data_IF_154591434458
#
_entry.id   IF_154591434458
#
_cell.length_a   1.000
_cell.length_b   1.000
_cell.length_c   1.000
_cell.angle_alpha   90.00
_cell.angle_beta   90.00
_cell.angle_gamma   90.00
#
_symmetry.space_group_name_H-M   'P 1'
#
loop_
_entity.id
_entity.type
_entity.pdbx_description
1 polymer ?
#
# COMPACT_ATOMS: atom_id res chain seq x y z
N UNK A 1 -4.13 11.11 -10.83
CA UNK A 1 -4.65 10.98 -8.84
C UNK A 1 -3.79 9.97 -8.46
N UNK A 2 -3.25 9.77 -7.42
CA UNK A 2 -1.87 8.86 -6.60
C UNK A 2 -2.69 8.43 -5.67
N UNK A 3 -3.50 7.44 -5.36
CA UNK A 3 -4.47 6.97 -4.54
C UNK A 3 -3.50 5.85 -3.58
N UNK A 4 -2.84 5.37 -4.34
CA UNK A 4 -1.76 3.88 -3.81
C UNK A 4 -0.58 4.33 -3.85
N UNK A 5 0.41 4.59 -2.94
CA UNK A 5 1.43 4.06 -2.98
C UNK A 5 2.07 3.06 -2.04
N UNK A 6 3.53 2.43 -2.47
CA UNK A 6 4.35 1.66 -1.98
C UNK A 6 5.68 1.71 -1.72
N UNK A 7 5.97 2.06 -0.35
CA UNK A 7 7.79 2.26 -0.10
C UNK A 7 8.07 1.01 0.91
N UNK A 8 8.18 -0.01 0.71
CA UNK A 8 8.18 -0.92 0.94
C UNK A 8 10.13 -1.63 0.95
N UNK A 9 10.64 -1.42 2.55
CA UNK A 9 11.87 -1.51 2.36
C UNK A 9 12.69 -0.67 1.81
N UNK A 10 12.48 0.65 2.11
CA UNK A 10 13.06 2.09 1.45
C UNK A 10 13.93 2.40 2.94
N UNK A 11 14.52 1.77 3.20
CA UNK A 11 15.53 2.28 4.23
C UNK A 11 16.03 3.04 4.70
N UNK A 12 16.77 3.78 3.36
CA UNK A 12 17.07 5.69 3.69
C UNK A 12 15.91 6.46 4.07
N UNK A 13 14.86 5.97 3.84
CA UNK A 13 13.63 6.89 4.05
C UNK A 13 14.00 6.79 5.89
N UNK A 14 13.40 8.09 6.24
CA UNK A 14 13.59 8.39 7.92
C UNK A 14 12.15 8.46 7.93
N UNK A 15 11.36 7.27 8.55
CA UNK A 15 10.10 7.17 8.82
C UNK A 15 9.17 8.55 9.61
N UNK A 16 9.76 9.24 10.27
CA UNK A 16 9.09 10.20 9.97
C UNK A 16 8.54 11.32 8.96
N UNK A 17 9.51 11.30 7.92
CA UNK A 17 9.05 11.82 6.41
C UNK A 17 8.32 11.43 5.82
N UNK A 18 7.69 9.96 6.19
CA UNK A 18 5.88 9.83 5.26
C UNK A 18 4.97 10.55 6.24
N UNK A 19 4.71 11.46 7.23
CA UNK A 19 3.78 12.26 7.63
C UNK A 19 3.46 13.37 6.40
N UNK A 20 4.90 13.69 6.24
CA UNK A 20 4.45 14.76 4.70
C UNK A 20 3.68 14.18 3.66
N UNK A 21 3.21 12.91 3.71
CA UNK A 21 2.44 12.38 2.58
C UNK A 21 0.97 12.50 3.04
N UNK A 22 0.71 12.56 3.97
CA UNK A 22 -0.38 13.61 4.73
C UNK A 22 -1.07 14.51 3.93
N UNK A 23 0.04 15.40 3.24
CA UNK A 23 -0.76 17.16 1.86
C UNK A 23 -1.25 15.91 0.93
N UNK A 24 -1.46 14.89 0.43
CA UNK A 24 -1.74 14.00 -0.43
C UNK A 24 -3.32 13.76 -0.77
N UNK A 25 -3.95 14.48 -1.00
CA UNK A 25 -5.58 14.39 -0.30
C UNK A 25 -5.86 13.18 -1.03
N UNK A 26 -5.67 12.40 -2.00
CA UNK A 26 -6.21 11.81 -3.23
C UNK A 26 -5.48 10.10 -2.28
N UNK A 27 -4.86 10.11 -1.35
CA UNK A 27 -3.57 9.15 -0.53
C UNK A 27 -4.59 7.94 -0.12
N UNK A 28 -5.11 7.04 -0.59
CA UNK A 28 -5.92 5.94 0.57
C UNK A 28 -5.09 4.95 0.80
N UNK A 29 -4.10 4.89 0.31
CA UNK A 29 -3.09 3.39 1.32
C UNK A 29 -1.61 3.81 0.98
N UNK A 30 -1.10 3.21 1.66
CA UNK A 30 0.51 3.70 1.84
C UNK A 30 1.19 1.95 2.17
N UNK A 31 1.97 1.59 1.73
CA UNK A 31 2.62 0.47 2.30
C UNK A 31 3.90 0.56 2.43
N UNK A 32 4.35 0.08 3.86
CA UNK A 32 5.75 0.80 4.25
C UNK A 32 6.07 -0.79 4.89
N UNK A 33 6.21 -1.93 4.62
CA UNK A 33 6.57 -3.23 4.99
C UNK A 33 8.04 -2.66 5.29
N UNK A 34 8.71 -3.44 6.14
CA UNK A 34 9.78 -3.67 6.86
C UNK A 34 10.90 -2.66 7.02
N UNK A 35 10.14 -1.59 6.98
CA UNK A 35 11.09 -0.14 7.01
C UNK A 35 10.83 0.52 8.83
N UNK A 36 9.62 -0.03 9.29
CA UNK A 36 9.21 0.36 10.84
C UNK A 36 8.59 -0.78 11.39
N UNK A 37 8.81 -1.18 12.85
CA UNK A 37 8.08 -1.48 13.61
C UNK A 37 6.53 -1.43 14.40
N UNK A 38 5.97 -2.06 14.97
CA UNK A 38 4.46 -2.46 15.17
C UNK A 38 4.33 -0.87 15.89
N UNK A 39 5.18 -0.51 16.56
CA UNK A 39 4.79 0.44 17.32
C UNK A 39 5.00 1.98 16.37
N UNK A 40 6.24 2.15 15.75
CA UNK A 40 6.52 3.29 14.71
C UNK A 40 5.27 3.44 13.93
N UNK A 41 4.62 2.00 13.58
CA UNK A 41 3.30 2.03 12.71
C UNK A 41 2.41 2.98 13.40
N UNK A 42 1.99 2.28 14.53
CA UNK A 42 0.97 3.46 15.22
C UNK A 42 1.11 4.42 15.33
N UNK A 43 2.24 5.06 15.78
CA UNK A 43 2.38 6.61 15.39
C UNK A 43 2.53 7.13 14.05
N UNK A 44 2.85 6.41 13.34
CA UNK A 44 2.23 6.87 11.73
C UNK A 44 1.32 7.01 11.39
N UNK A 45 0.56 6.03 11.98
CA UNK A 45 -0.97 6.30 11.50
C UNK A 45 -1.79 7.34 12.61
N UNK A 46 -0.88 7.81 13.72
CA UNK A 46 -1.85 8.56 14.03
C UNK A 46 -0.96 10.10 13.76
N UNK A 47 -0.32 10.37 13.01
CA UNK A 47 0.10 11.23 12.28
C UNK A 47 -0.70 11.43 11.08
N UNK A 48 -0.67 10.88 10.20
CA UNK A 48 -1.71 10.42 8.84
C UNK A 48 -2.53 10.78 9.10
N UNK A 49 -3.29 10.38 10.18
CA UNK A 49 -4.72 10.47 10.79
C UNK A 49 -6.06 9.19 9.87
N UNK A 50 -6.51 8.97 10.08
CA UNK A 50 -7.79 7.70 9.91
C UNK A 50 -8.15 7.63 8.14
N UNK A 51 -7.03 8.53 7.22
CA UNK A 51 -7.77 9.09 6.24
C UNK A 51 -6.89 7.74 5.30
N UNK A 52 -5.61 7.59 5.59
CA UNK A 52 -4.70 6.71 5.10
C UNK A 52 -4.97 5.47 5.43
N UNK A 53 -4.72 4.23 5.01
CA UNK A 53 -4.68 2.74 5.16
C UNK A 53 -3.36 2.42 5.10
N UNK A 54 -2.29 1.90 6.39
CA UNK A 54 -1.15 1.34 6.04
C UNK A 54 -1.27 -0.01 6.35
N UNK A 55 -0.27 -0.83 5.35
CA UNK A 55 0.11 -1.88 5.18
C UNK A 55 -0.83 -2.94 4.85
N UNK A 56 -1.85 -2.22 4.18
CA UNK A 56 -2.99 -3.31 3.87
C UNK A 56 -2.94 -4.31 2.94
N UNK A 57 -1.55 -3.95 2.08
CA UNK A 57 -2.03 -4.87 0.69
C UNK A 57 -0.29 -5.66 0.41
N UNK A 58 0.09 -6.66 0.69
CA UNK A 58 1.66 -6.92 0.85
C UNK A 58 2.19 -7.53 -0.41
N UNK A 59 0.53 -7.91 -1.18
CA UNK A 59 1.14 -7.82 -2.92
C UNK A 59 0.62 -6.93 -3.73
N UNK A 60 1.24 -6.35 -4.72
CA UNK A 60 0.98 -5.65 -5.82
C UNK A 60 -0.47 -5.99 -6.84
N UNK A 61 -1.31 -5.02 -7.36
CA UNK A 61 -2.67 -5.37 -7.94
C UNK A 61 -2.05 -4.88 -9.71
N UNK A 62 -1.18 -4.07 -9.76
CA UNK A 62 -0.49 -3.71 -10.97
C UNK A 62 -0.21 -4.67 -11.83
N UNK A 63 -1.01 -4.56 -13.01
CA UNK A 63 -1.04 -5.57 -14.32
C UNK A 63 -1.11 -6.97 -13.53
N UNK A 64 -1.35 -7.53 -12.78
CA UNK A 64 -2.00 -8.70 -12.52
C UNK A 64 -3.33 -9.13 -13.18
N UNK A 65 -2.59 -10.65 -13.58
CA UNK A 65 -4.25 -10.94 -14.52
C UNK A 65 -5.25 -11.54 -13.99
N UNK A 66 -4.86 -12.07 -12.90
CA UNK A 66 -6.16 -12.16 -12.06
C UNK A 66 -5.33 -11.96 -10.31
N UNK A 67 -6.76 -10.98 -10.01
CA UNK A 67 -6.54 -10.90 -8.57
C UNK A 67 -8.32 -10.85 -8.36
N UNK A 68 -8.21 -11.09 -6.62
CA UNK A 68 -9.89 -11.31 -5.95
C UNK A 68 -9.65 -12.91 -6.63
N UNK A 69 -11.56 -13.50 -5.75
CA UNK A 69 -11.88 -14.73 -5.65
C UNK A 69 -12.43 -15.17 -7.23
N UNK A 70 -12.74 -14.26 -7.86
CA UNK A 70 -13.82 -14.40 -9.05
C UNK A 70 -13.29 -13.83 -10.72
N UNK A 71 -11.85 -13.99 -10.19
CA UNK A 71 -10.99 -13.79 -11.70
C UNK A 71 -10.37 -15.17 -12.40
N UNK A 72 -10.95 -15.92 -13.09
CA UNK A 72 -10.06 -17.33 -13.17
C UNK A 72 -9.74 -17.17 -14.88
N UNK A 73 -9.72 -15.92 -15.62
CA UNK A 73 -9.22 -15.57 -16.75
C UNK A 73 -8.20 -14.58 -16.55
N UNK A 74 -7.04 -15.06 -17.86
CA UNK A 74 -6.18 -14.03 -17.93
C UNK A 74 -6.55 -13.86 -19.79
N UNK A 75 -6.04 -12.73 -20.24
CA UNK A 75 -6.81 -12.01 -20.97
C UNK A 75 -8.20 -12.84 -21.99
N UNK A 76 -8.68 -12.76 -20.99
CA UNK A 76 -10.28 -13.63 -21.73
C UNK A 76 -10.35 -14.55 -22.10
N UNK A 77 -9.18 -15.40 -21.99
CA UNK A 77 -8.58 -16.87 -21.55
C UNK A 77 -8.90 -17.42 -20.25
N UNK A 78 -9.92 -18.41 -19.61
CA UNK A 78 -9.69 -19.44 -18.61
C UNK A 78 -8.95 -20.09 -18.57
N UNK A 79 -8.48 -19.75 -17.04
CA UNK A 79 -7.09 -20.82 -16.67
C UNK A 79 -7.47 -21.86 -15.67
N UNK A 80 -8.45 -21.76 -15.21
CA UNK A 80 -8.68 -22.91 -14.20
C UNK A 80 -9.75 -23.39 -15.03
N UNK A 81 -10.07 -24.88 -15.48
CA UNK A 81 -10.85 -25.99 -15.45
C UNK A 81 -12.35 -25.61 -15.12
#
# INVERSE_FOLDING_TARGET
HLEHIAFSRCYAIAPITYASLKQLRHLNSLDIFGVVDQRGLEKLNSLLGSSIILNQQRFSYVARPTYGVRRTAIWGLRTRP
#
